data_IF_559141706537
#
_entry.id   IF_559141706537
#
_cell.length_a   1.000
_cell.length_b   1.000
_cell.length_c   1.000
_cell.angle_alpha   90.00
_cell.angle_beta   90.00
_cell.angle_gamma   90.00
#
_symmetry.space_group_name_H-M   'P 1'
#
loop_
_entity.id
_entity.type
_entity.pdbx_description
1 polymer ?
#
# COMPACT_ATOMS: atom_id res chain seq x y z
N UNK A 1 50.45 -88.09 -39.65
CA UNK A 1 49.90 -87.93 -41.06
C UNK A 1 48.31 -87.54 -41.03
N UNK A 2 47.89 -86.66 -41.37
CA UNK A 2 47.05 -85.81 -41.97
C UNK A 2 46.93 -84.41 -41.55
N UNK A 3 47.22 -83.43 -42.07
CA UNK A 3 46.87 -82.01 -41.97
C UNK A 3 45.04 -81.85 -41.99
N UNK A 4 44.90 -81.06 -41.10
CA UNK A 4 43.51 -80.00 -41.08
C UNK A 4 43.34 -78.82 -42.07
N UNK A 5 42.76 -78.45 -42.71
CA UNK A 5 42.16 -77.33 -43.02
C UNK A 5 42.04 -76.15 -42.95
N UNK A 6 42.51 -75.44 -43.02
CA UNK A 6 42.10 -74.04 -42.50
C UNK A 6 41.04 -73.23 -43.22
N UNK A 7 39.95 -72.62 -42.40
CA UNK A 7 38.51 -72.10 -43.19
C UNK A 7 38.33 -70.56 -42.34
N UNK A 8 38.68 -70.13 -43.48
CA UNK A 8 38.65 -68.61 -43.67
C UNK A 8 37.46 -67.88 -42.88
N UNK A 9 37.27 -66.71 -42.11
CA UNK A 9 35.65 -66.53 -41.50
C UNK A 9 36.19 -65.04 -42.22
N UNK A 10 35.45 -64.72 -43.33
CA UNK A 10 35.27 -63.30 -43.05
C UNK A 10 34.29 -62.19 -42.13
N UNK A 11 35.31 -61.69 -41.36
CA UNK A 11 34.28 -60.39 -40.63
C UNK A 11 34.23 -58.92 -41.04
N UNK A 12 32.57 -59.37 -41.40
CA UNK A 12 31.94 -57.64 -41.75
C UNK A 12 31.85 -57.02 -41.15
N UNK A 13 32.95 -55.96 -41.15
CA UNK A 13 32.52 -54.78 -40.26
C UNK A 13 31.42 -53.87 -40.51
N UNK A 14 30.60 -54.26 -40.01
CA UNK A 14 29.26 -53.26 -39.65
C UNK A 14 29.28 -51.99 -39.09
N UNK A 15 29.66 -51.08 -39.92
CA UNK A 15 30.33 -49.50 -39.25
C UNK A 15 28.44 -48.74 -38.95
N UNK A 16 28.27 -49.17 -37.15
CA UNK A 16 27.16 -47.90 -37.55
C UNK A 16 27.34 -46.38 -36.32
N UNK A 17 26.73 -46.29 -37.48
CA UNK A 17 26.97 -44.19 -37.33
C UNK A 17 26.05 -44.03 -36.17
N UNK A 18 26.22 -43.88 -34.74
CA UNK A 18 25.74 -43.41 -33.80
C UNK A 18 25.23 -41.43 -34.11
N UNK A 19 24.24 -40.92 -34.99
CA UNK A 19 23.40 -39.74 -34.67
C UNK A 19 22.61 -39.65 -33.44
N UNK A 20 23.99 -38.49 -32.49
CA UNK A 20 23.97 -38.16 -31.48
C UNK A 20 22.68 -36.98 -31.72
N UNK A 21 21.23 -37.14 -31.55
CA UNK A 21 20.72 -36.04 -31.60
C UNK A 21 20.98 -35.28 -29.97
N UNK A 22 21.64 -34.05 -30.11
CA UNK A 22 21.55 -33.07 -29.24
C UNK A 22 19.98 -32.25 -28.92
N UNK A 23 19.36 -32.49 -28.34
CA UNK A 23 18.45 -31.98 -28.35
C UNK A 23 18.88 -30.59 -26.58
N UNK A 24 18.38 -29.67 -27.75
CA UNK A 24 18.86 -28.35 -27.08
C UNK A 24 17.90 -28.30 -26.61
N UNK A 25 17.57 -28.48 -25.35
CA UNK A 25 16.80 -28.01 -24.14
C UNK A 25 17.04 -26.10 -24.33
N UNK A 26 15.95 -25.41 -25.14
CA UNK A 26 15.48 -24.15 -24.66
C UNK A 26 15.57 -24.26 -23.79
N UNK A 27 15.93 -23.74 -21.99
CA UNK A 27 14.90 -23.35 -21.29
C UNK A 27 14.40 -21.81 -21.49
N UNK A 28 13.23 -21.58 -21.62
CA UNK A 28 12.37 -20.64 -21.82
C UNK A 28 13.32 -19.89 -20.30
N UNK A 29 13.55 -18.69 -20.22
CA UNK A 29 13.96 -18.23 -19.47
C UNK A 29 12.46 -17.81 -18.65
N UNK A 30 12.73 -18.27 -17.03
CA UNK A 30 11.43 -18.51 -15.85
C UNK A 30 11.38 -17.10 -16.05
N UNK A 31 10.03 -16.27 -16.58
CA UNK A 31 9.75 -14.97 -16.44
C UNK A 31 10.05 -14.56 -14.76
N UNK A 32 10.74 -13.84 -14.54
CA UNK A 32 10.50 -13.54 -13.18
C UNK A 32 9.30 -13.16 -13.29
N UNK A 33 8.32 -13.24 -12.39
CA UNK A 33 7.07 -12.62 -11.92
C UNK A 33 7.51 -11.01 -11.48
N UNK A 34 7.20 -9.89 -12.02
CA UNK A 34 7.48 -8.47 -11.93
C UNK A 34 6.41 -8.26 -10.94
N UNK A 35 6.70 -7.07 -10.52
CA UNK A 35 5.87 -6.07 -9.69
C UNK A 35 5.38 -5.24 -10.94
N UNK A 36 3.84 -5.19 -10.36
CA UNK A 36 2.75 -4.25 -11.05
C UNK A 36 2.76 -2.92 -9.80
N UNK A 37 2.10 -2.16 -10.06
CA UNK A 37 2.13 -1.03 -9.97
C UNK A 37 0.70 -0.61 -9.96
N UNK A 38 -0.92 -0.51 -8.89
CA UNK A 38 -2.03 -0.30 -8.50
C UNK A 38 -2.49 1.16 -8.00
N UNK A 39 -2.42 2.01 -8.90
CA UNK A 39 -2.81 3.50 -8.19
C UNK A 39 -3.34 3.88 -9.32
N UNK A 40 -4.66 4.93 -8.43
CA UNK A 40 -5.36 5.47 -8.97
C UNK A 40 -5.05 7.05 -9.28
N UNK A 41 -6.08 8.00 -10.67
CA UNK A 41 -5.66 9.52 -10.41
C UNK A 41 -7.14 10.03 -11.06
N UNK A 42 -7.33 11.16 -10.69
CA UNK A 42 -8.08 11.90 -11.09
C UNK A 42 -8.67 11.89 -12.55
N UNK A 43 -10.09 11.93 -12.85
CA UNK A 43 -11.15 12.15 -12.22
C UNK A 43 -11.52 10.97 -12.20
N UNK A 44 -11.35 9.99 -12.77
CA UNK A 44 -11.94 8.19 -12.18
C UNK A 44 -11.14 7.36 -13.11
N UNK A 45 -9.63 7.11 -13.02
CA UNK A 45 -9.33 6.32 -13.80
C UNK A 45 -7.96 5.77 -12.05
N UNK A 46 -8.42 4.28 -12.58
CA UNK A 46 -6.88 3.10 -11.99
C UNK A 46 -6.13 2.65 -13.24
N UNK A 47 -4.70 2.64 -12.93
CA UNK A 47 -3.80 2.38 -13.74
C UNK A 47 -3.11 1.21 -12.75
N UNK A 48 -2.74 0.21 -13.42
CA UNK A 48 -2.22 -0.78 -13.26
C UNK A 48 -0.61 -0.52 -14.14
N UNK A 49 0.37 -0.95 -13.97
CA UNK A 49 1.42 -0.75 -14.37
C UNK A 49 2.48 -1.25 -14.13
N UNK A 50 3.24 -2.05 -15.15
CA UNK A 50 4.14 -2.78 -14.80
C UNK A 50 5.61 -2.15 -14.41
N UNK A 51 6.43 -2.68 -13.64
CA UNK A 51 7.28 -1.65 -12.72
C UNK A 51 8.43 -2.07 -13.74
N UNK A 52 8.78 -3.57 -14.52
CA UNK A 52 9.97 -3.82 -15.08
C UNK A 52 10.13 -2.79 -16.42
N UNK A 53 9.08 -3.27 -17.13
CA UNK A 53 9.05 -2.19 -18.18
C UNK A 53 8.57 -0.51 -18.08
N UNK A 54 8.18 -0.31 -16.95
CA UNK A 54 7.88 1.12 -16.65
C UNK A 54 6.80 1.46 -17.61
N UNK A 55 5.81 0.65 -18.19
CA UNK A 55 4.76 0.79 -19.06
C UNK A 55 3.50 0.78 -18.50
N UNK A 56 2.47 1.77 -19.08
CA UNK A 56 0.70 1.12 -18.45
C UNK A 56 0.48 -0.21 -19.18
N UNK A 57 0.07 -1.16 -18.28
CA UNK A 57 -0.40 -2.21 -18.45
C UNK A 57 -1.52 -2.55 -19.12
N UNK A 58 -2.93 -1.78 -18.17
CA UNK A 58 -3.97 -1.58 -17.98
C UNK A 58 -4.18 -0.27 -17.53
N UNK A 59 -5.82 0.06 -18.69
CA UNK A 59 -6.41 1.50 -17.36
C UNK A 59 -7.50 1.10 -17.46
N UNK A 60 -8.70 1.62 -16.26
CA UNK A 60 -9.52 0.98 -15.86
C UNK A 60 -10.19 2.67 -15.71
N UNK A 61 -11.80 2.84 -15.90
CA UNK A 61 -12.46 3.93 -15.68
C UNK A 61 -13.64 3.10 -13.84
N UNK A 62 -13.03 4.00 -13.20
CA UNK A 62 -13.84 3.76 -11.70
C UNK A 62 -15.04 4.43 -11.79
N UNK A 63 -16.29 3.49 -12.03
CA UNK A 63 -17.69 4.05 -11.66
C UNK A 63 -17.75 4.77 -11.28
N UNK A 64 -18.40 6.38 -11.03
CA UNK A 64 -19.00 6.89 -10.40
C UNK A 64 -18.37 8.14 -9.17
N UNK A 65 -16.63 7.49 -9.93
CA UNK A 65 -15.44 8.31 -9.24
C UNK A 65 -16.21 9.71 -9.31
N UNK A 66 -16.47 10.55 -8.88
CA UNK A 66 -16.62 12.25 -9.11
C UNK A 66 -15.45 12.78 -8.76
N UNK A 67 -14.21 13.09 -9.44
CA UNK A 67 -13.42 13.53 -9.38
C UNK A 67 -12.46 13.30 -8.10
N UNK A 68 -12.66 12.18 -7.26
CA UNK A 68 -11.55 11.85 -6.28
C UNK A 68 -11.61 10.50 -6.07
N UNK A 69 -9.88 9.76 -6.41
CA UNK A 69 -9.96 8.44 -6.13
C UNK A 69 -8.84 8.47 -4.87
N UNK A 70 -9.40 7.65 -3.73
CA UNK A 70 -8.60 8.01 -2.81
C UNK A 70 -7.58 6.54 -2.46
N UNK A 71 -7.97 5.85 -1.39
CA UNK A 71 -7.44 4.98 -0.83
C UNK A 71 -7.52 3.69 -1.34
N UNK A 72 -6.72 2.75 -2.08
CA UNK A 72 -6.83 1.67 -2.77
C UNK A 72 -6.60 0.62 -1.56
N UNK A 73 -7.12 -0.76 -1.94
CA UNK A 73 -6.71 -1.71 -0.59
C UNK A 73 -6.90 -2.97 -2.16
N UNK A 74 -5.70 -3.64 -1.92
CA UNK A 74 -5.76 -5.02 -3.02
C UNK A 74 -6.39 -6.28 -1.93
N UNK A 75 -7.49 -6.93 -3.01
CA UNK A 75 -7.74 -8.33 -2.35
C UNK A 75 -6.71 -9.38 -1.73
N UNK A 76 -6.28 -10.06 -1.07
CA UNK A 76 -5.21 -10.95 -0.65
C UNK A 76 -4.93 -11.91 -1.62
N UNK A 77 -6.23 -12.18 -2.98
CA UNK A 77 -5.66 -12.73 -4.04
C UNK A 77 -5.16 -12.15 -4.98
N UNK A 78 -5.05 -10.87 -4.97
CA UNK A 78 -4.67 -9.54 -5.93
C UNK A 78 -5.55 -9.54 -6.93
N UNK A 79 -7.03 -9.95 -7.00
CA UNK A 79 -7.86 -9.72 -8.34
C UNK A 79 -8.48 -8.54 -8.64
N UNK A 80 -8.78 -7.83 -7.06
CA UNK A 80 -9.85 -7.06 -6.75
C UNK A 80 -8.80 -6.14 -6.29
N UNK A 81 -9.59 -4.48 -6.48
CA UNK A 81 -8.75 -3.25 -5.89
C UNK A 81 -10.50 -2.73 -5.26
N UNK A 82 -9.98 -2.56 -3.86
CA UNK A 82 -11.35 -1.55 -3.33
C UNK A 82 -11.00 -0.26 -3.00
N UNK A 83 -11.62 0.70 -4.14
CA UNK A 83 -11.41 1.81 -4.03
C UNK A 83 -12.40 2.76 -3.26
N UNK A 84 -12.03 4.00 -2.48
CA UNK A 84 -12.40 4.79 -2.45
C UNK A 84 -12.75 5.67 -3.03
N UNK A 85 -13.90 6.17 -3.52
CA UNK A 85 -14.43 7.40 -4.40
C UNK A 85 -15.30 8.30 -4.17
N UNK A 86 -15.68 9.21 -5.10
CA UNK A 86 -17.10 10.21 -4.62
C UNK A 86 -16.93 10.69 -3.58
N UNK A 87 -15.49 11.82 -3.54
CA UNK A 87 -15.94 12.46 -2.53
C UNK A 87 -15.88 11.24 -1.20
N UNK A 88 -15.35 10.53 -1.14
CA UNK A 88 -15.39 9.67 0.53
C UNK A 88 -16.45 9.64 0.33
N UNK A 89 -17.26 9.12 -0.33
CA UNK A 89 -18.92 8.79 0.14
C UNK A 89 -19.28 7.47 -0.21
N UNK A 90 -18.25 6.81 -1.31
CA UNK A 90 -18.30 5.56 -2.02
C UNK A 90 -17.23 4.45 -1.85
N UNK A 91 -17.45 3.45 -1.78
CA UNK A 91 -16.42 2.37 -2.31
C UNK A 91 -16.82 1.16 -3.04
N UNK A 92 -15.85 1.25 -4.40
CA UNK A 92 -16.17 0.62 -5.31
C UNK A 92 -15.33 -0.57 -5.27
N UNK A 93 -15.33 -2.01 -5.74
CA UNK A 93 -14.09 -3.06 -6.14
C UNK A 93 -14.32 -3.04 -7.31
N UNK A 94 -13.25 -3.00 -8.29
CA UNK A 94 -12.64 -3.10 -9.55
C UNK A 94 -11.83 -4.19 -9.63
N UNK A 95 -12.42 -5.41 -10.58
CA UNK A 95 -11.20 -6.66 -11.29
C UNK A 95 -10.58 -5.93 -11.56
N UNK A 96 -9.42 -6.35 -11.01
CA UNK A 96 -8.01 -5.74 -11.68
C UNK A 96 -8.03 -6.20 -13.41
N UNK A 97 -8.36 -7.60 -13.50
CA UNK A 97 -8.28 -8.05 -15.25
C UNK A 97 -8.76 -7.36 -15.96
N UNK A 98 -10.52 -6.99 -15.86
CA UNK A 98 -11.45 -6.55 -16.60
C UNK A 98 -12.03 -5.08 -16.75
N UNK A 99 -11.42 -4.73 -15.46
CA UNK A 99 -12.04 -3.81 -15.14
C UNK A 99 -13.65 -3.63 -15.02
N UNK A 100 -13.99 -4.35 -14.54
CA UNK A 100 -15.02 -4.80 -14.37
C UNK A 100 -16.09 -3.81 -12.66
N UNK A 101 -16.55 -3.43 -12.60
CA UNK A 101 -16.91 -3.21 -11.65
C UNK A 101 -18.04 -4.45 -10.88
N UNK A 102 -17.24 -4.87 -9.90
CA UNK A 102 -17.78 -6.29 -8.65
C UNK A 102 -18.53 -6.38 -7.16
N UNK A 103 -18.38 -4.48 -7.15
CA UNK A 103 -18.69 -4.37 -5.50
C UNK A 103 -18.78 -2.85 -5.66
N UNK A 104 -19.66 -2.66 -4.61
CA UNK A 104 -20.25 -1.09 -4.38
C UNK A 104 -21.23 -0.85 -3.68
N UNK A 105 -20.42 0.19 -2.65
CA UNK A 105 -21.13 0.40 -1.25
C UNK A 105 -21.35 2.01 -0.83
N UNK A 106 -22.46 2.27 -1.79
CA UNK A 106 -23.22 3.91 -1.60
C UNK A 106 -23.41 3.91 -0.05
N UNK A 107 -22.23 4.98 0.47
CA UNK A 107 -22.55 4.95 2.22
C UNK A 107 -23.47 6.03 2.32
N UNK A 108 -23.98 6.73 1.70
CA UNK A 108 -24.62 8.29 1.66
C UNK A 108 -26.49 7.71 1.24
N UNK A 109 -27.23 7.81 1.94
CA UNK A 109 -28.34 7.80 1.83
C UNK A 109 -29.60 8.74 1.25
N UNK A 110 -30.46 9.42 1.44
CA UNK A 110 -31.51 10.22 1.18
C UNK A 110 -31.42 10.73 2.03
N UNK A 111 -31.40 10.63 3.73
CA UNK A 111 -31.44 10.72 4.60
C UNK A 111 -30.69 10.81 6.11
N UNK A 112 -28.92 10.46 5.11
CA UNK A 112 -28.38 10.90 5.76
C UNK A 112 -27.06 10.77 4.81
N UNK A 113 -26.16 11.34 4.68
CA UNK A 113 -24.76 12.23 4.36
C UNK A 113 -23.16 11.45 5.02
N UNK A 114 -23.11 10.38 4.55
CA UNK A 114 -21.73 9.52 4.93
C UNK A 114 -20.75 9.68 4.35
N UNK A 115 -19.33 10.11 5.36
CA UNK A 115 -18.34 10.23 4.45
C UNK A 115 -17.49 9.02 5.34
N UNK A 116 -16.28 8.33 4.56
CA UNK A 116 -14.97 8.07 5.02
C UNK A 116 -14.08 8.84 5.02
N UNK A 117 -13.21 9.23 6.28
CA UNK A 117 -12.22 9.80 5.74
C UNK A 117 -10.98 9.12 5.29
N UNK A 118 -10.59 8.62 4.39
CA UNK A 118 -9.49 7.67 3.73
C UNK A 118 -9.67 6.40 4.59
N UNK A 119 -10.54 5.90 5.01
CA UNK A 119 -10.38 5.02 6.24
C UNK A 119 -11.10 3.78 6.10
N UNK A 120 -10.18 2.89 5.45
CA UNK A 120 -11.21 1.37 5.35
C UNK A 120 -9.36 -0.17 5.04
N UNK A 121 -10.18 -0.93 5.36
CA UNK A 121 -9.49 -1.96 5.98
C UNK A 121 -10.00 -3.46 5.66
N UNK A 122 -9.69 -4.37 4.78
CA UNK A 122 -9.54 -5.56 4.24
C UNK A 122 -9.22 -6.85 5.30
N UNK A 123 -10.05 -7.37 5.30
CA UNK A 123 -9.63 -8.60 6.61
C UNK A 123 -8.83 -9.68 5.52
N UNK A 124 -7.76 -10.36 6.23
CA UNK A 124 -6.90 -11.05 5.48
C UNK A 124 -6.99 -12.32 4.51
N UNK A 125 -8.47 -12.27 4.85
CA UNK A 125 -9.88 -13.60 4.24
C UNK A 125 -9.89 -13.30 2.52
N UNK A 126 -10.09 -11.77 2.67
CA UNK A 126 -10.87 -10.91 1.87
C UNK A 126 -12.04 -10.99 1.76
N UNK A 127 -12.79 -11.51 2.95
CA UNK A 127 -14.44 -11.68 2.87
C UNK A 127 -14.89 -10.28 3.55
N UNK A 128 -14.50 -9.49 4.28
CA UNK A 128 -15.16 -8.39 5.05
C UNK A 128 -14.53 -7.10 4.98
N UNK A 129 -14.91 -6.05 4.66
CA UNK A 129 -14.32 -4.77 4.35
C UNK A 129 -15.11 -4.20 5.44
N UNK A 130 -14.05 -3.39 6.79
CA UNK A 130 -14.41 -2.75 7.46
C UNK A 130 -14.15 -0.54 6.48
N UNK A 131 -15.19 0.18 7.12
CA UNK A 131 -14.70 1.05 6.83
C UNK A 131 -15.33 1.75 7.77
N UNK A 132 -14.78 2.95 8.05
CA UNK A 132 -14.79 4.38 8.99
C UNK A 132 -16.00 5.02 8.57
N UNK A 133 -17.32 5.39 9.11
CA UNK A 133 -18.35 6.56 8.90
C UNK A 133 -18.47 7.45 9.42
N UNK A 134 -18.57 8.54 9.22
CA UNK A 134 -18.87 10.19 9.38
C UNK A 134 -20.49 10.40 9.55
N UNK A 135 -21.34 10.29 9.70
CA UNK A 135 -22.71 10.50 9.49
C UNK A 135 -23.57 11.60 9.88
N UNK A 136 -24.22 12.23 9.06
CA UNK A 136 -24.72 13.75 9.08
C UNK A 136 -26.28 13.60 8.76
N UNK A 137 -26.67 13.52 9.38
CA UNK A 137 -28.66 13.59 9.30
C UNK A 137 -28.75 14.96 8.56
N UNK A 138 -29.57 14.27 7.53
CA UNK A 138 -29.91 15.91 6.77
C UNK A 138 -31.61 15.78 6.97
N UNK A 139 -31.93 16.72 8.02
CA UNK A 139 -33.00 17.56 8.28
C UNK A 139 -33.48 18.22 7.85
N UNK A 140 -34.85 18.90 7.42
CA UNK A 140 -35.12 20.18 6.35
C UNK A 140 -34.75 21.37 6.81
N UNK A 141 -34.60 21.43 8.27
CA UNK A 141 -33.77 22.80 8.35
C UNK A 141 -32.61 22.57 9.46
N UNK A 142 -32.20 21.97 9.38
CA UNK A 142 -30.50 21.57 9.73
C UNK A 142 -29.99 20.04 9.53
N UNK A 143 -28.39 20.35 9.90
CA UNK A 143 -27.63 18.89 9.70
C UNK A 143 -27.61 18.54 10.91
N UNK A 144 -27.09 17.28 11.18
CA UNK A 144 -27.20 16.73 12.85
C UNK A 144 -25.62 16.27 12.97
N UNK A 145 -24.60 16.08 12.84
CA UNK A 145 -23.53 15.06 13.11
C UNK A 145 -23.85 14.44 13.85
N UNK A 146 -23.65 13.31 13.55
CA UNK A 146 -23.85 12.13 14.47
C UNK A 146 -22.52 11.13 15.12
N UNK A 147 -22.29 10.53 16.07
CA UNK A 147 -21.29 9.76 16.37
C UNK A 147 -20.89 8.83 15.33
N UNK A 148 -19.89 8.69 15.07
CA UNK A 148 -18.85 7.79 13.97
C UNK A 148 -19.37 6.55 14.51
N UNK A 149 -19.06 5.73 13.26
CA UNK A 149 -19.24 4.04 13.88
C UNK A 149 -18.46 3.36 12.47
N UNK A 150 -17.76 2.17 12.73
CA UNK A 150 -17.47 1.19 12.35
C UNK A 150 -18.09 0.63 11.00
N UNK A 151 -18.31 0.38 9.70
CA UNK A 151 -19.28 -0.23 9.41
C UNK A 151 -18.44 -1.49 8.56
N UNK A 152 -19.37 -2.70 8.62
CA UNK A 152 -18.26 -3.85 7.76
C UNK A 152 -19.71 -4.50 7.01
N UNK A 153 -18.87 -4.87 5.55
CA UNK A 153 -19.63 -5.03 4.25
C UNK A 153 -19.01 -6.49 3.91
N UNK A 154 -19.78 -7.28 3.45
CA UNK A 154 -19.10 -8.43 2.93
C UNK A 154 -18.99 -8.34 1.28
N UNK A 155 -17.76 -8.37 1.35
CA UNK A 155 -17.28 -7.95 -0.20
C UNK A 155 -17.84 -9.03 -1.16
N UNK A 156 -18.48 -10.44 -0.98
CA UNK A 156 -19.61 -10.94 -1.97
C UNK A 156 -20.47 -9.96 -2.07
N UNK A 157 -21.36 -9.01 -1.45
CA UNK A 157 -22.49 -8.32 -1.61
C UNK A 157 -22.54 -7.58 -2.69
N UNK A 158 -21.82 -7.70 -3.91
CA UNK A 158 -22.29 -7.06 -4.97
C UNK A 158 -22.41 -5.68 -5.35
N UNK A 159 -23.19 -5.44 -6.23
CA UNK A 159 -23.53 -3.78 -6.75
C UNK A 159 -24.07 -2.89 -5.55
N UNK A 160 -24.68 -3.45 -4.56
CA UNK A 160 -26.24 -3.15 -3.50
C UNK A 160 -25.38 -3.14 -2.38
N UNK A 161 -24.17 -3.03 -1.91
CA UNK A 161 -23.59 -3.79 -0.63
C UNK A 161 -23.80 -3.05 0.48
N UNK A 162 -25.11 -3.12 1.22
CA UNK A 162 -25.07 -2.74 2.59
C UNK A 162 -24.15 -2.91 4.30
N UNK A 163 -24.02 -2.27 4.88
CA UNK A 163 -23.28 -2.89 6.11
C UNK A 163 -24.17 -3.94 6.91
N UNK A 164 -23.85 -5.13 7.02
CA UNK A 164 -24.69 -6.31 7.84
C UNK A 164 -24.06 -6.04 9.02
N UNK A 165 -23.21 -5.12 9.41
CA UNK A 165 -22.78 -5.23 10.99
C UNK A 165 -22.07 -3.76 11.33
N UNK A 166 -22.72 -3.35 12.25
CA UNK A 166 -22.05 -1.78 12.48
C UNK A 166 -21.64 -1.13 14.02
N UNK A 167 -20.73 -0.85 14.45
CA UNK A 167 -20.28 -0.45 15.92
C UNK A 167 -19.73 0.86 16.12
N UNK A 168 -19.80 1.20 17.64
CA UNK A 168 -19.24 2.60 17.76
C UNK A 168 -17.89 2.57 17.38
N UNK A 169 -17.79 3.98 16.79
CA UNK A 169 -16.04 4.44 16.47
C UNK A 169 -15.86 5.58 16.98
N UNK A 170 -14.75 5.83 17.86
CA UNK A 170 -13.86 7.42 18.21
C UNK A 170 -13.70 8.29 16.86
N UNK A 171 -14.46 9.71 17.51
CA UNK A 171 -14.03 10.49 16.35
C UNK A 171 -12.51 10.81 15.90
N UNK A 172 -12.42 11.35 14.79
CA UNK A 172 -11.13 11.21 14.29
C UNK A 172 -9.79 10.44 13.81
N UNK A 173 -10.46 9.56 13.22
CA UNK A 173 -9.99 8.21 12.78
C UNK A 173 -9.90 8.56 11.13
N UNK A 174 -8.40 8.63 11.02
CA UNK A 174 -8.20 8.76 9.61
C UNK A 174 -7.42 7.61 8.72
N UNK A 175 -6.77 6.46 9.54
CA UNK A 175 -6.73 4.92 8.76
C UNK A 175 -7.29 3.93 9.84
N UNK A 176 -7.10 3.13 8.88
CA UNK A 176 -7.47 1.63 9.65
C UNK A 176 -6.35 0.50 8.94
N UNK A 177 -6.20 -0.22 9.97
CA UNK A 177 -4.92 -1.40 9.73
C UNK A 177 -5.28 -2.66 10.26
N UNK A 178 -5.99 -3.82 9.79
CA UNK A 178 -6.52 -4.97 9.57
C UNK A 178 -4.93 -5.72 10.57
N UNK A 179 -4.87 -6.32 11.32
CA UNK A 179 -4.07 -7.37 11.90
C UNK A 179 -3.89 -8.73 11.11
N UNK A 180 -3.19 -9.40 10.58
CA UNK A 180 -2.98 -10.28 9.97
C UNK A 180 -3.53 -11.72 10.77
N UNK A 181 -4.24 -11.37 11.73
CA UNK A 181 -4.81 -12.52 12.64
C UNK A 181 -6.42 -12.45 11.93
N UNK A 182 -6.67 -11.50 11.24
CA UNK A 182 -8.28 -10.63 11.32
C UNK A 182 -9.11 -10.87 12.31
N UNK A 183 -8.48 -11.08 13.43
CA UNK A 183 -9.54 -10.38 14.80
C UNK A 183 -9.60 -9.65 15.45
N UNK A 184 -8.72 -8.73 14.91
CA UNK A 184 -8.69 -7.66 15.52
C UNK A 184 -8.13 -5.91 14.07
N UNK A 185 -8.65 -4.82 14.59
CA UNK A 185 -7.66 -4.00 13.67
C UNK A 185 -7.17 -2.45 14.84
N UNK A 186 -6.17 -1.71 13.75
CA UNK A 186 -5.69 -0.82 14.35
C UNK A 186 -6.72 0.43 13.81
N UNK A 187 -7.30 1.31 14.47
CA UNK A 187 -7.83 2.55 14.16
C UNK A 187 -6.96 3.87 14.70
N UNK A 188 -6.40 4.46 13.70
CA UNK A 188 -5.23 5.07 13.86
C UNK A 188 -6.10 6.73 13.68
N UNK A 189 -5.77 7.67 14.97
CA UNK A 189 -6.90 8.95 14.71
C UNK A 189 -5.85 9.34 15.72
N UNK A 190 -6.22 10.47 16.70
CA UNK A 190 -5.74 11.58 17.27
C UNK A 190 -5.15 10.29 18.63
N UNK A 191 -5.46 8.91 18.86
CA UNK A 191 -4.57 8.15 19.73
C UNK A 191 -4.79 6.86 18.81
N UNK A 192 -4.08 5.78 19.12
CA UNK A 192 -3.88 4.38 18.36
C UNK A 192 -5.19 3.28 19.16
N UNK A 193 -5.94 2.90 18.50
CA UNK A 193 -6.87 2.02 18.73
C UNK A 193 -6.97 0.40 18.20
N UNK A 194 -7.32 -0.18 19.59
CA UNK A 194 -7.48 -1.38 18.47
C UNK A 194 -8.96 -2.18 19.01
N UNK A 195 -9.64 -2.86 17.91
CA UNK A 195 -11.14 -2.96 18.01
C UNK A 195 -11.29 -4.75 18.04
N UNK A 196 -11.48 -5.25 18.57
CA UNK A 196 -12.03 -6.57 18.52
C UNK A 196 -13.17 -6.79 17.24
N UNK A 197 -12.50 -7.38 15.71
CA UNK A 197 -13.87 -6.95 14.84
C UNK A 197 -14.85 -7.65 15.14
N UNK A 198 -14.91 -9.07 15.76
CA UNK A 198 -16.49 -9.69 15.62
C UNK A 198 -17.04 -8.69 16.55
N UNK A 199 -16.66 -8.50 17.85
CA UNK A 199 -17.76 -7.77 18.98
C UNK A 199 -17.81 -6.42 18.84
N UNK A 200 -16.89 -5.85 18.02
CA UNK A 200 -17.06 -4.19 18.06
C UNK A 200 -16.28 -3.74 19.32
N UNK A 201 -15.67 -4.59 20.30
CA UNK A 201 -15.12 -4.02 21.49
C UNK A 201 -14.09 -3.06 21.24
N UNK A 202 -13.70 -2.33 22.16
CA UNK A 202 -12.25 -1.48 22.05
C UNK A 202 -11.60 -2.56 22.81
N UNK A 203 -10.23 -3.09 22.79
CA UNK A 203 -9.52 -3.75 23.05
C UNK A 203 -8.25 -2.54 23.90
N UNK A 204 -7.85 -2.30 23.40
CA UNK A 204 -6.57 -0.99 23.92
C UNK A 204 -6.89 0.11 22.80
N UNK A 205 -6.01 1.70 24.05
CA UNK A 205 -5.76 2.71 23.64
C UNK A 205 -4.65 3.38 23.99
N UNK A 206 -3.91 3.97 22.56
CA UNK A 206 -2.51 4.21 23.42
C UNK A 206 -2.37 5.68 22.70
N UNK A 207 -1.46 6.22 23.10
CA UNK A 207 -1.39 7.84 23.27
C UNK A 207 -0.85 7.98 21.64
N UNK A 208 -0.83 8.36 20.70
CA UNK A 208 -0.37 9.26 19.80
C UNK A 208 0.08 10.46 19.84
N UNK A 209 -0.98 11.35 19.31
CA UNK A 209 -0.62 12.60 19.38
C UNK A 209 -1.09 13.17 21.07
N UNK A 210 -1.70 12.34 22.28
CA UNK A 210 -1.44 12.81 23.65
C UNK A 210 -0.32 11.88 24.04
N UNK A 211 0.81 11.85 23.60
CA UNK A 211 1.82 10.90 24.35
C UNK A 211 2.58 11.63 25.38
N UNK A 212 2.84 10.85 26.23
CA UNK A 212 4.05 11.27 27.36
C UNK A 212 5.51 11.11 27.30
N UNK A 213 5.97 11.54 26.45
CA UNK A 213 7.47 11.14 25.74
C UNK A 213 7.93 12.82 27.04
N UNK A 214 8.52 12.18 28.08
CA UNK A 214 9.41 13.74 28.97
C UNK A 214 9.99 14.32 28.26
N UNK A 215 10.88 14.54 27.23
CA UNK A 215 11.61 15.98 26.58
C UNK A 215 10.68 16.24 25.47
N UNK A 216 9.39 15.32 25.36
CA UNK A 216 8.56 16.30 23.31
C UNK A 216 7.65 17.37 24.04
N UNK A 217 7.25 17.38 23.11
CA UNK A 217 6.32 18.49 23.04
C UNK A 217 4.95 17.87 22.42
N UNK A 218 3.73 18.13 22.36
CA UNK A 218 2.99 17.07 21.93
C UNK A 218 3.17 16.89 20.03
N UNK A 219 2.61 15.77 19.78
CA UNK A 219 3.57 15.49 18.10
C UNK A 219 2.38 16.10 17.02
N UNK A 220 2.60 16.30 16.02
CA UNK A 220 2.33 16.47 14.64
C UNK A 220 2.32 15.44 14.08
N UNK A 221 1.26 14.38 12.95
CA UNK A 221 1.01 13.81 12.75
C UNK A 221 0.61 13.56 11.18
N UNK A 222 0.97 13.04 10.22
CA UNK A 222 0.80 12.83 8.57
C UNK A 222 0.47 11.65 8.15
N UNK A 223 -0.28 10.91 8.79
CA UNK A 223 -0.27 9.43 8.94
C UNK A 223 -1.91 9.04 7.79
N UNK A 224 -1.66 9.57 6.67
CA UNK A 224 -2.90 8.78 5.59
C UNK A 224 -2.39 7.61 4.49
N UNK A 225 -1.10 7.43 4.29
CA UNK A 225 -0.88 6.32 3.53
C UNK A 225 -0.66 5.12 4.12
N UNK A 226 -1.24 3.98 4.33
CA UNK A 226 -1.44 2.79 4.97
C UNK A 226 -0.84 1.47 4.04
N UNK A 227 0.40 1.97 4.01
CA UNK A 227 1.31 0.96 3.36
C UNK A 227 2.22 0.26 3.86
N UNK A 228 2.10 -1.27 4.11
CA UNK A 228 2.68 -2.11 5.22
C UNK A 228 3.18 -3.57 4.07
N UNK A 229 3.11 -3.46 2.82
CA UNK A 229 3.11 -4.40 2.16
C UNK A 229 4.70 -5.47 1.97
N UNK A 230 5.42 -4.45 2.40
CA UNK A 230 6.59 -4.88 2.06
C UNK A 230 7.26 -5.34 3.75
N UNK A 231 6.68 -4.81 4.84
CA UNK A 231 7.00 -5.68 5.86
C UNK A 231 6.20 -5.76 7.32
N UNK A 232 5.02 -5.59 6.96
CA UNK A 232 3.72 -5.69 7.92
C UNK A 232 4.12 -4.73 8.53
N UNK A 233 4.74 -3.60 8.90
CA UNK A 233 5.27 -2.46 9.43
C UNK A 233 4.66 -1.34 8.70
N UNK A 234 3.80 -0.45 9.71
CA UNK A 234 3.10 1.10 8.89
C UNK A 234 4.29 2.21 9.70
N UNK A 235 4.58 2.59 8.71
CA UNK A 235 5.43 3.67 9.47
C UNK A 235 5.07 5.30 8.99
N UNK A 236 5.41 6.53 9.51
CA UNK A 236 4.67 7.89 9.47
C UNK A 236 6.13 8.98 9.96
N UNK A 237 5.92 10.00 9.10
CA UNK A 237 6.78 10.94 9.42
C UNK A 237 5.94 11.59 10.75
N UNK A 238 6.45 11.89 11.88
CA UNK A 238 6.38 13.17 13.11
C UNK A 238 6.82 13.64 13.52
N UNK A 239 6.42 14.73 13.56
CA UNK A 239 6.77 16.26 13.86
C UNK A 239 6.44 16.43 15.69
N UNK A 240 7.47 16.83 16.66
CA UNK A 240 7.72 17.41 17.43
C UNK A 240 8.71 18.39 18.01
N UNK A 241 8.71 18.70 19.33
CA UNK A 241 9.66 20.05 19.99
C UNK A 241 10.29 18.78 21.27
N UNK A 242 11.55 18.95 20.51
CA UNK A 242 12.39 18.53 21.57
C UNK A 242 13.37 19.40 22.68
N UNK A 243 12.90 18.99 23.74
CA UNK A 243 13.55 20.05 24.89
C UNK A 243 15.17 19.37 25.30
N UNK A 244 15.62 20.82 24.99
CA UNK A 244 17.27 20.46 25.26
C UNK A 244 17.50 21.71 26.55
N UNK A 245 17.07 21.48 27.67
CA UNK A 245 17.58 22.28 29.13
C UNK A 245 16.46 23.38 28.62
N UNK A 246 17.02 24.61 28.33
CA UNK A 246 16.26 25.80 28.02
C UNK A 246 16.07 25.69 26.70
N UNK A 247 16.26 25.41 25.83
CA UNK A 247 16.12 25.49 23.78
C UNK A 247 15.42 24.27 23.71
N UNK A 248 14.62 24.73 22.73
CA UNK A 248 13.49 23.62 22.18
C UNK A 248 13.93 23.61 20.56
N UNK A 249 14.03 22.46 20.25
CA UNK A 249 14.47 21.83 18.68
C UNK A 249 13.61 21.08 18.26
N UNK A 250 12.69 21.65 17.46
CA UNK A 250 11.75 21.14 16.07
C UNK A 250 12.57 19.79 15.71
N UNK A 251 12.06 18.82 15.92
CA UNK A 251 12.79 17.26 15.39
C UNK A 251 11.55 16.68 14.80
N UNK A 252 12.31 16.01 13.40
CA UNK A 252 11.37 14.79 12.71
C UNK A 252 11.70 13.45 13.80
N UNK A 253 10.52 12.99 13.46
CA UNK A 253 10.89 11.15 13.78
C UNK A 253 10.44 10.21 13.33
N UNK A 254 10.40 9.14 13.02
CA UNK A 254 10.11 8.32 12.34
C UNK A 254 9.14 7.27 13.57
N UNK A 255 8.29 6.93 13.01
CA UNK A 255 6.64 6.21 14.32
C UNK A 255 6.41 4.96 13.18
N UNK A 256 6.86 3.98 13.95
CA UNK A 256 6.15 2.19 13.33
C UNK A 256 5.57 1.56 14.50
N UNK A 257 4.60 1.19 13.78
CA UNK A 257 3.69 0.12 14.20
C UNK A 257 3.70 -1.56 13.45
N UNK A 258 4.17 -2.04 13.93
CA UNK A 258 4.27 -3.73 13.38
C UNK A 258 2.93 -4.09 13.53
N UNK A 259 2.11 -4.08 12.88
CA UNK A 259 0.77 -4.27 13.01
C UNK A 259 0.59 -5.84 13.59
N UNK A 260 1.40 -6.87 13.49
CA UNK A 260 1.25 -7.95 13.64
C UNK A 260 1.51 -8.13 15.75
N UNK A 261 2.62 -7.95 15.86
CA UNK A 261 2.98 -7.90 17.15
C UNK A 261 1.95 -6.73 17.74
N UNK A 262 2.16 -5.68 17.37
CA UNK A 262 1.79 -4.02 18.06
C UNK A 262 2.26 -3.43 18.06
N UNK A 263 3.81 -3.60 18.40
CA UNK A 263 5.08 -2.57 19.04
C UNK A 263 4.62 -1.64 17.99
N UNK A 264 4.80 -0.78 19.08
CA UNK A 264 4.70 0.68 18.48
C UNK A 264 6.10 1.44 18.54
N UNK A 265 7.04 1.86 18.01
CA UNK A 265 8.26 2.37 18.40
C UNK A 265 8.25 3.69 17.62
N UNK A 266 8.99 4.99 18.03
CA UNK A 266 8.95 6.33 18.07
C UNK A 266 11.02 6.31 18.22
N UNK A 267 11.29 7.00 16.80
CA UNK A 267 12.53 7.63 16.85
C UNK A 267 12.98 8.46 16.25
N UNK A 268 13.43 9.76 16.74
CA UNK A 268 13.79 11.09 16.22
C UNK A 268 15.21 11.19 15.29
N UNK A 269 15.30 11.24 13.77
CA UNK A 269 15.83 11.28 13.30
C UNK A 269 16.83 12.32 12.60
N UNK A 270 16.20 13.51 12.49
CA UNK A 270 16.60 14.76 12.60
C UNK A 270 16.19 15.96 13.35
N UNK A 271 17.44 16.91 12.95
CA UNK A 271 16.45 18.33 13.67
C UNK A 271 15.71 18.46 12.15
N UNK A 272 14.04 19.33 12.16
CA UNK A 272 13.40 19.55 11.22
C UNK A 272 14.14 20.33 10.59
N UNK A 273 14.59 19.44 9.18
CA UNK A 273 15.25 20.29 7.86
C UNK A 273 13.90 20.57 6.66
N UNK A 274 12.91 19.59 6.75
CA UNK A 274 12.54 19.14 5.38
C UNK A 274 11.16 18.56 5.70
N UNK A 275 9.90 19.03 5.33
CA UNK A 275 8.42 17.95 5.35
C UNK A 275 8.91 16.63 4.34
N UNK A 276 8.32 15.79 5.59
CA UNK A 276 8.02 14.20 4.67
C UNK A 276 6.56 13.79 4.99
N UNK A 277 5.86 13.52 3.37
CA UNK A 277 4.33 13.28 3.85
C UNK A 277 3.86 11.19 4.23
N UNK A 278 4.84 11.08 3.52
CA UNK A 278 4.49 9.28 3.71
C UNK A 278 6.05 8.89 3.32
N UNK A 279 6.23 7.87 4.91
CA UNK A 279 6.97 6.79 4.65
C UNK A 279 6.91 5.12 3.96
N UNK A 280 7.83 4.66 4.13
CA UNK A 280 7.55 3.19 3.65
C UNK A 280 9.20 2.84 4.22
N UNK A 281 9.00 1.83 4.95
CA UNK A 281 10.29 0.48 5.46
C UNK A 281 10.49 -0.26 4.51
N UNK A 282 11.85 -0.45 4.26
CA UNK A 282 12.86 -1.78 3.32
C UNK A 282 12.20 -2.86 4.11
N UNK A 283 12.53 -3.98 3.17
CA UNK A 283 11.94 -5.11 3.40
C UNK A 283 12.97 -5.96 4.40
N UNK A 284 14.02 -5.46 4.63
CA UNK A 284 15.04 -5.45 5.35
C UNK A 284 14.86 -4.84 6.74
N UNK A 285 13.55 -4.05 7.37
CA UNK A 285 13.83 -3.44 8.12
C UNK A 285 14.91 -2.01 8.35
N UNK A 286 15.88 -1.98 7.69
CA UNK A 286 17.23 -1.46 8.34
C UNK A 286 16.98 -0.09 7.37
N UNK A 287 15.84 0.59 6.24
CA UNK A 287 16.42 1.50 6.25
C UNK A 287 14.20 2.28 6.09
N UNK A 288 13.89 3.47 5.82
CA UNK A 288 12.87 4.09 5.84
C UNK A 288 13.14 5.04 4.59
N UNK A 289 12.07 5.19 3.57
CA UNK A 289 12.18 6.25 2.37
C UNK A 289 11.01 7.44 2.83
N UNK A 290 11.01 8.57 2.22
CA UNK A 290 10.00 9.30 2.93
C UNK A 290 9.75 10.48 1.59
N UNK A 291 8.83 10.59 1.31
CA UNK A 291 8.50 11.81 0.24
C UNK A 291 7.83 12.66 0.60
N UNK A 292 7.95 13.80 -0.01
CA UNK A 292 7.45 14.75 -0.12
C UNK A 292 8.06 16.13 -1.38
N UNK A 293 8.58 17.13 -1.06
CA UNK A 293 9.35 18.04 -2.33
C UNK A 293 10.81 17.31 -2.48
N UNK A 294 11.39 16.33 -2.06
CA UNK A 294 12.34 15.35 -1.59
C UNK A 294 12.46 13.80 -1.23
N UNK A 295 13.38 13.54 -1.52
CA UNK A 295 13.29 11.82 -1.39
C UNK A 295 14.21 11.70 -0.34
N UNK A 296 14.29 11.03 0.45
CA UNK A 296 15.16 11.01 1.93
C UNK A 296 15.16 9.18 2.08
N UNK A 297 16.29 8.87 2.65
CA UNK A 297 16.82 7.55 3.20
C UNK A 297 16.68 7.99 4.40
N UNK A 298 16.73 7.01 5.41
CA UNK A 298 16.48 7.14 6.83
C UNK A 298 16.88 6.01 7.33
N UNK A 299 18.44 5.98 7.88
CA UNK A 299 18.91 4.41 8.88
C UNK A 299 18.24 4.32 10.26
N UNK A 300 16.86 2.76 9.73
CA UNK A 300 16.60 3.02 11.20
C UNK A 300 17.05 2.59 12.44
N UNK A 301 18.12 2.05 12.34
CA UNK A 301 18.55 1.37 13.45
C UNK A 301 19.44 2.90 14.17
N UNK A 302 20.62 3.31 13.15
CA UNK A 302 21.27 4.46 13.38
C UNK A 302 20.42 5.67 14.24
N UNK A 303 19.14 5.71 13.66
CA UNK A 303 18.31 7.18 13.80
C UNK A 303 19.03 8.75 13.73
N UNK A 304 18.78 8.39 12.29
CA UNK A 304 19.68 9.24 11.12
C UNK A 304 18.96 9.37 10.06
N UNK A 305 18.96 10.46 8.97
CA UNK A 305 19.53 10.95 7.63
C UNK A 305 20.39 10.42 7.34
N UNK A 306 19.96 9.59 6.28
CA UNK A 306 21.71 9.07 5.39
C UNK A 306 21.57 9.61 4.30
N UNK A 307 20.39 10.28 3.89
CA UNK A 307 20.76 11.01 2.54
C UNK A 307 19.39 11.50 2.03
N UNK A 308 19.34 12.86 1.10
CA UNK A 308 17.95 13.27 0.43
C UNK A 308 18.48 14.09 -0.60
N UNK A 309 17.53 13.87 -1.42
CA UNK A 309 17.75 14.25 -3.15
C UNK A 309 16.45 15.04 -2.91
N UNK A 310 16.33 16.01 -3.93
CA UNK A 310 15.30 17.12 -4.50
C UNK A 310 14.49 16.19 -5.74
N UNK A 311 13.23 16.48 -5.35
CA UNK A 311 12.33 15.66 -6.30
C UNK A 311 11.63 17.18 -7.32
N UNK A 312 11.33 16.52 -8.79
CA UNK A 312 11.01 17.59 -9.65
C UNK A 312 9.55 18.18 -9.15
N UNK A 313 8.67 17.87 -8.22
CA UNK A 313 7.80 18.04 -8.09
C UNK A 313 6.84 17.31 -6.54
N UNK A 314 5.97 17.44 -6.22
CA UNK A 314 5.53 17.33 -4.83
C UNK A 314 5.01 15.44 -5.27
N UNK A 315 5.55 15.05 -4.02
CA UNK A 315 5.27 13.44 -4.37
C UNK A 315 4.34 12.90 -2.71
N UNK A 316 2.94 12.18 -2.76
CA UNK A 316 2.40 11.96 -1.57
C UNK A 316 2.69 10.96 -1.14
N UNK A 317 2.93 9.95 -2.22
CA UNK A 317 2.80 7.90 -1.60
C UNK A 317 4.17 7.85 -2.07
N UNK A 318 4.77 6.83 -1.45
CA UNK A 318 5.68 6.19 -1.86
C UNK A 318 5.54 4.63 -0.98
N UNK A 319 6.11 3.96 -2.33
CA UNK A 319 6.37 2.49 -1.67
C UNK A 319 7.38 1.89 -2.54
N UNK A 320 7.51 0.29 -2.28
CA UNK A 320 8.96 -0.37 -2.94
C UNK A 320 8.37 -1.67 -3.50
N UNK A 321 9.72 -1.74 -4.38
CA UNK A 321 9.56 -2.80 -5.29
C UNK A 321 9.44 -4.12 -4.54
N UNK A 322 8.78 -5.52 -4.78
CA UNK A 322 8.70 -6.59 -3.83
C UNK A 322 10.25 -6.75 -2.95
N UNK A 323 11.74 -6.70 -4.13
CA UNK A 323 13.05 -6.97 -3.45
C UNK A 323 13.51 -5.53 -2.86
N UNK A 324 12.73 -4.74 -2.86
CA UNK A 324 13.07 -3.14 -2.20
C UNK A 324 14.42 -2.41 -2.62
N UNK A 325 14.52 -2.89 -4.22
CA UNK A 325 15.49 -2.12 -4.93
C UNK A 325 15.06 -0.72 -5.88
N UNK A 326 13.85 -0.50 -5.34
CA UNK A 326 13.64 0.50 -6.71
C UNK A 326 12.38 1.05 -5.47
N UNK A 327 12.32 2.47 -5.23
CA UNK A 327 11.10 3.28 -4.88
C UNK A 327 10.37 3.93 -5.98
N UNK A 328 9.16 4.11 -5.84
CA UNK A 328 8.03 4.20 -6.12
C UNK A 328 7.14 5.61 -6.05
N UNK A 329 6.79 6.67 -6.69
CA UNK A 329 6.38 7.44 -6.14
C UNK A 329 5.64 7.82 -7.03
N UNK A 330 4.09 8.37 -6.24
CA UNK A 330 3.10 9.44 -7.10
C UNK A 330 2.39 10.59 -6.32
N UNK A 331 2.07 11.44 -6.77
CA UNK A 331 1.41 12.43 -6.26
C UNK A 331 0.44 13.85 -6.97
N UNK A 332 1.23 14.88 -6.62
CA UNK A 332 0.44 15.95 -7.74
C UNK A 332 0.41 16.43 -9.02
N UNK A 333 0.74 15.38 -9.95
CA UNK A 333 1.34 15.14 -10.83
C UNK A 333 0.56 13.88 -11.12
N UNK A 334 0.40 13.60 -12.87
CA UNK A 334 0.16 12.20 -13.50
C UNK A 334 0.97 11.69 -14.00
N UNK A 335 1.97 11.42 -12.89
CA UNK A 335 2.82 10.23 -13.47
C UNK A 335 3.55 9.64 -11.85
N UNK A 336 4.43 8.35 -12.40
CA UNK A 336 5.08 7.35 -11.52
C UNK A 336 6.07 7.50 -11.28
N UNK A 337 7.03 8.06 -10.36
CA UNK A 337 8.81 8.10 -10.15
C UNK A 337 9.08 6.87 -9.73
N UNK A 338 10.43 6.62 -10.38
CA UNK A 338 11.31 5.58 -10.29
C UNK A 338 12.45 5.88 -9.73
N UNK A 339 12.99 5.50 -8.98
CA UNK A 339 14.06 5.37 -7.86
C UNK A 339 14.85 4.72 -7.70
N UNK A 340 15.87 4.71 -7.92
CA UNK A 340 17.07 3.16 -6.94
C UNK A 340 17.15 3.41 -5.93
N UNK A 341 16.55 2.60 -4.82
CA UNK A 341 16.65 2.43 -3.37
C UNK A 341 18.12 2.83 -2.11
N UNK A 342 19.29 2.43 -2.96
CA UNK A 342 20.37 2.52 -2.47
C UNK A 342 21.17 3.84 -2.99
N UNK A 343 21.18 4.41 -4.09
CA UNK A 343 21.61 5.53 -4.54
C UNK A 343 20.54 6.70 -4.15
N UNK A 344 19.51 6.36 -4.35
CA UNK A 344 18.19 7.34 -4.61
C UNK A 344 18.29 8.42 -5.85
N UNK A 345 19.29 7.63 -6.80
CA UNK A 345 19.21 8.31 -8.19
C UNK A 345 17.63 7.83 -8.91
N UNK A 346 17.10 8.71 -9.82
CA UNK A 346 16.55 8.85 -10.42
C UNK A 346 16.02 8.14 -11.75
N UNK A 347 15.63 6.92 -11.66
CA UNK A 347 15.95 5.83 -13.09
C UNK A 347 14.39 6.20 -14.23
N UNK A 348 13.54 6.47 -13.59
CA UNK A 348 12.74 6.82 -14.81
C UNK A 348 11.28 7.72 -14.25
N UNK A 349 10.44 8.14 -14.87
CA UNK A 349 9.31 8.71 -14.71
C UNK A 349 8.27 8.09 -15.87
N UNK A 350 7.07 7.49 -15.70
CA UNK A 350 6.05 7.19 -16.64
C UNK A 350 5.01 8.65 -16.24
N UNK A 351 4.43 9.24 -16.90
CA UNK A 351 3.61 10.18 -17.68
C UNK A 351 2.47 9.06 -17.83
N UNK A 352 1.70 9.18 -16.90
CA UNK A 352 0.10 8.95 -16.74
C UNK A 352 -0.95 8.99 -17.92
N UNK A 353 -1.53 8.74 -18.65
CA UNK A 353 -2.37 9.36 -19.78
C UNK A 353 -3.62 9.69 -19.64
N UNK A 354 -4.07 10.81 -19.81
CA UNK A 354 -5.44 11.55 -19.25
C UNK A 354 -6.13 11.49 -18.26
N UNK A 355 -4.39 11.46 -17.30
CA UNK A 355 -4.99 11.76 -15.76
C UNK A 355 -4.64 13.52 -15.77
N UNK A 356 -5.37 14.04 -14.22
CA UNK A 356 -5.27 15.43 -14.05
C UNK A 356 -4.06 15.51 -13.21
N UNK A 357 -4.26 14.19 -11.74
CA UNK A 357 -3.55 13.78 -10.38
C UNK A 357 -4.00 12.75 -9.48
N UNK A 358 -2.80 11.85 -8.73
CA UNK A 358 -3.16 11.49 -7.75
C UNK A 358 -3.00 11.75 -6.46
N UNK A 359 -3.15 12.80 -6.21
CA UNK A 359 -3.01 13.26 -4.72
C UNK A 359 -3.14 12.71 -3.92
N UNK A 360 -4.21 11.76 -3.28
CA UNK A 360 -5.00 11.45 -2.20
C UNK A 360 -5.16 9.39 -2.90
N UNK A 361 -4.17 8.89 -3.76
CA UNK A 361 -4.31 7.63 -4.17
C UNK A 361 -3.75 7.09 -3.80
N UNK A 362 -3.44 5.84 -3.05
CA UNK A 362 -2.22 5.18 -2.57
C UNK A 362 -1.43 4.46 -3.69
N UNK A 363 0.03 4.18 -3.55
CA UNK A 363 0.50 3.20 -4.61
C UNK A 363 0.34 2.21 -4.08
N UNK A 364 -0.09 0.57 -4.85
CA UNK A 364 -0.14 -0.29 -3.78
C UNK A 364 0.80 -1.68 -5.61
N UNK A 365 1.55 -1.72 -4.86
CA UNK A 365 2.92 -3.05 -5.09
C UNK A 365 1.86 -4.46 -5.44
N UNK A 366 1.67 -5.45 -6.30
CA UNK A 366 1.04 -6.58 -6.24
C UNK A 366 2.20 -7.25 -6.76
N UNK A 367 2.25 -8.80 -6.76
CA UNK A 367 3.10 -9.32 -7.81
C UNK A 367 2.60 -9.80 -8.98
N UNK A 368 3.18 -9.62 -10.41
CA UNK A 368 2.52 -10.63 -11.54
C UNK A 368 2.41 -11.78 -11.31
N UNK A 369 1.31 -12.73 -11.72
CA UNK A 369 0.97 -14.18 -11.46
C UNK A 369 1.39 -14.71 -12.82
#
# INVERSE_FOLDING_TARGET
>A
MSRPRIRSVFICCVWAACAALTVSLCAAPCAVAGDLIVTGAKPDRLFIIDATTRTVRAEHRIPGANGLVSVILISPDQKIAYILVDRMERVVGIDLASGREVFRADLSTSEERIKSFMSMALTPDGRELVVYELPTKLLPAEYVVEEPRFAVYRTNAGLAALPYRSFPAPRRVHMLLMRPSGQSFYAIGFDLHEYDLRSGKLIETRGIQRWALADHGQPDLLAFWPVTEPTGVWTSPVYSELKKGAETVPMTALMSLDVKSGELTYADFEPLSALIFSTVLSPDRKHAYGVYTTLSSIDVEGHRLEKRVPLDHTFYAVNLSSDGREIFTGGTECDVGFYDAASLDKKAVLKLPGCADQATATLRVIRDR
#
